data_IF_707671656039
#
_entry.id   IF_707671656039
#
_cell.length_a   1.000
_cell.length_b   1.000
_cell.length_c   1.000
_cell.angle_alpha   90.00
_cell.angle_beta   90.00
_cell.angle_gamma   90.00
#
_symmetry.space_group_name_H-M   'P 1'
#
loop_
_entity.id
_entity.type
_entity.pdbx_description
1 polymer ?
#
# COMPACT_ATOMS: atom_id res chain seq x y z
N UNK A 1 -10.48 -7.46 -2.39
CA UNK A 1 -10.28 -5.80 -2.65
C UNK A 1 -11.70 -5.40 -3.03
N UNK A 2 -11.86 -5.26 -3.87
CA UNK A 2 -12.70 -4.61 -4.74
C UNK A 2 -14.29 -4.16 -3.86
N UNK A 3 -14.82 -5.72 -3.33
CA UNK A 3 -16.45 -5.82 -2.96
C UNK A 3 -16.05 -5.21 -1.68
N UNK A 4 -14.98 -5.49 -1.07
CA UNK A 4 -14.96 -4.49 0.57
C UNK A 4 -14.74 -2.83 0.33
N UNK A 5 -14.38 -2.70 -0.41
CA UNK A 5 -14.44 -0.80 -0.75
C UNK A 5 -15.82 -0.31 -0.93
N UNK A 6 -16.43 -0.31 0.45
CA UNK A 6 -17.92 0.41 0.09
C UNK A 6 -17.67 1.80 -0.35
N UNK A 7 -18.52 2.69 -1.58
CA UNK A 7 -17.83 3.95 -1.61
C UNK A 7 -18.59 5.14 -1.06
N UNK A 8 -18.91 4.71 -0.22
CA UNK A 8 -20.35 6.09 0.73
C UNK A 8 -20.22 5.73 2.19
N UNK A 9 -18.53 4.77 2.56
CA UNK A 9 -18.55 4.91 3.77
C UNK A 9 -17.04 6.40 3.95
N UNK A 10 -16.80 6.39 5.05
CA UNK A 10 -15.64 7.38 5.54
C UNK A 10 -14.68 7.00 4.66
N UNK A 11 -13.23 8.19 4.93
CA UNK A 11 -12.25 7.72 4.23
C UNK A 11 -11.67 6.85 4.22
N UNK A 12 -11.47 5.40 3.72
CA UNK A 12 -11.03 4.31 4.21
C UNK A 12 -9.29 4.42 3.54
N UNK A 13 -8.96 3.60 4.22
CA UNK A 13 -7.31 3.16 3.96
C UNK A 13 -6.87 1.87 3.69
N UNK A 14 -5.72 1.27 2.79
CA UNK A 14 -5.52 0.40 2.83
C UNK A 14 -4.46 -0.04 3.81
N UNK A 15 -4.76 -1.03 4.72
CA UNK A 15 -2.82 -1.10 5.38
C UNK A 15 -2.69 -2.83 5.07
N UNK A 16 -1.85 -2.68 5.15
CA UNK A 16 -0.72 -3.86 4.80
C UNK A 16 -0.01 -4.58 6.11
N UNK A 17 -0.33 -5.91 6.71
CA UNK A 17 0.86 -6.29 8.04
C UNK A 17 1.51 -6.74 7.60
N UNK A 18 2.64 -7.23 8.73
CA UNK A 18 4.13 -8.13 8.18
C UNK A 18 4.00 -9.59 8.05
N UNK A 19 2.92 -10.00 8.72
CA UNK A 19 2.23 -11.29 8.60
C UNK A 19 1.70 -11.90 6.98
N UNK A 20 1.76 -11.13 5.74
CA UNK A 20 1.08 -10.72 4.91
C UNK A 20 -0.29 -10.34 4.12
N UNK A 21 -0.96 -10.33 5.71
CA UNK A 21 -2.70 -9.90 5.36
C UNK A 21 -2.41 -8.21 5.36
N UNK A 22 -3.85 -8.20 4.89
CA UNK A 22 -4.28 -6.60 4.69
C UNK A 22 -5.55 -6.66 5.11
N UNK A 23 -5.87 -5.20 5.23
CA UNK A 23 -7.45 -4.81 5.92
C UNK A 23 -7.45 -3.35 5.32
N UNK A 24 -9.05 -3.47 4.85
CA UNK A 24 -9.60 -2.03 4.38
C UNK A 24 -10.53 -0.89 5.56
N UNK A 25 -9.68 0.05 6.01
CA UNK A 25 -10.36 -0.14 7.00
C UNK A 25 -10.07 1.77 7.46
N UNK A 26 -10.32 2.40 8.27
CA UNK A 26 -10.42 3.65 8.99
C UNK A 26 -9.31 4.25 9.36
N UNK A 27 -8.70 5.61 9.13
CA UNK A 27 -7.17 5.39 9.74
C UNK A 27 -7.73 5.28 11.46
N UNK A 28 -6.02 5.12 11.82
CA UNK A 28 -6.00 5.09 13.17
C UNK A 28 -6.36 6.65 13.99
N UNK A 29 -6.96 6.62 14.97
CA UNK A 29 -7.57 8.12 15.49
C UNK A 29 -6.39 8.49 16.65
N UNK A 30 -5.04 7.64 16.71
CA UNK A 30 -3.96 7.53 18.06
C UNK A 30 -3.27 8.70 17.49
N UNK A 31 -2.92 9.55 18.70
CA UNK A 31 -2.03 10.90 18.53
C UNK A 31 -1.29 10.71 19.22
N UNK A 32 0.06 10.81 19.35
CA UNK A 32 0.78 10.49 17.84
C UNK A 32 0.66 9.24 17.40
N UNK A 33 0.36 8.94 15.68
CA UNK A 33 0.16 7.62 15.33
C UNK A 33 1.29 7.02 15.66
N UNK A 34 1.17 5.77 15.83
CA UNK A 34 2.18 4.41 16.11
C UNK A 34 3.13 4.07 14.74
N UNK A 35 2.71 4.61 13.24
CA UNK A 35 3.04 4.06 12.27
C UNK A 35 2.55 5.39 11.55
N UNK A 36 3.44 5.90 10.37
CA UNK A 36 2.68 6.53 9.23
C UNK A 36 1.53 6.20 8.52
N UNK A 37 0.68 7.01 8.74
CA UNK A 37 -1.11 6.77 7.94
C UNK A 37 -1.09 6.12 6.48
N UNK A 38 -1.80 5.46 5.90
CA UNK A 38 -1.90 5.08 3.98
C UNK A 38 -2.20 6.49 3.55
N UNK A 39 -2.67 6.10 2.11
CA UNK A 39 -3.24 7.34 1.05
C UNK A 39 -5.13 7.07 1.57
N UNK A 40 -5.34 7.86 2.29
CA UNK A 40 -7.00 8.63 2.50
C UNK A 40 -7.70 8.11 1.31
N UNK A 41 -8.62 7.60 1.54
CA UNK A 41 -10.22 7.87 0.66
C UNK A 41 -10.17 7.11 -0.44
N UNK A 42 -9.14 5.82 -0.42
CA UNK A 42 -9.44 4.66 -2.08
C UNK A 42 -10.81 4.72 -2.24
N UNK A 43 -11.70 4.72 -1.46
CA UNK A 43 -13.22 4.38 -1.35
C UNK A 43 -13.73 5.87 -2.56
N UNK A 44 -13.52 6.55 -2.88
CA UNK A 44 -14.06 7.93 -3.69
C UNK A 44 -13.75 8.20 -4.81
N UNK A 45 -12.39 8.01 -4.97
CA UNK A 45 -11.94 7.50 -6.39
C UNK A 45 -12.67 5.74 -7.22
N UNK A 46 -13.05 5.19 -6.67
CA UNK A 46 -13.25 3.94 -6.67
C UNK A 46 -14.61 4.23 -8.08
N UNK A 47 -15.52 5.30 -7.97
CA UNK A 47 -16.40 4.92 -9.00
C UNK A 47 -16.50 6.35 -10.24
N UNK A 48 -14.77 6.73 -9.96
CA UNK A 48 -14.73 7.90 -11.00
C UNK A 48 -13.77 7.56 -11.90
N UNK A 49 -13.47 6.25 -12.06
CA UNK A 49 -12.40 6.12 -12.67
C UNK A 49 -12.40 4.43 -13.08
N UNK A 50 -11.92 3.36 -14.36
CA UNK A 50 -12.13 2.44 -14.55
C UNK A 50 -11.01 1.48 -13.18
N UNK A 51 -11.94 0.59 -13.66
CA UNK A 51 -11.39 -0.70 -12.12
C UNK A 51 -9.74 -0.81 -12.45
N UNK A 52 -8.99 -0.81 -13.38
CA UNK A 52 -7.94 -0.41 -13.76
C UNK A 52 -6.90 0.38 -13.33
N UNK A 53 -7.51 1.50 -13.67
CA UNK A 53 -6.81 2.93 -13.19
C UNK A 53 -6.67 2.96 -11.76
N UNK A 54 -8.06 2.74 -11.02
CA UNK A 54 -7.94 2.70 -9.33
C UNK A 54 -6.81 1.66 -8.88
N UNK A 55 -6.96 0.23 -9.57
CA UNK A 55 -6.36 -0.85 -8.94
C UNK A 55 -4.70 -0.23 -9.08
N UNK A 56 -4.48 0.30 -9.66
CA UNK A 56 -3.00 1.01 -10.34
C UNK A 56 -2.89 2.25 -9.56
N UNK A 57 -3.50 3.23 -9.33
CA UNK A 57 -3.76 4.13 -8.22
C UNK A 57 -3.83 3.68 -6.43
N UNK A 58 -4.68 2.86 -6.26
CA UNK A 58 -3.82 1.99 -5.17
C UNK A 58 -2.72 1.72 -4.65
N UNK A 59 -2.03 0.79 -5.89
CA UNK A 59 -0.92 0.19 -5.84
C UNK A 59 -0.15 1.48 -5.69
N UNK A 60 0.21 1.97 -6.38
CA UNK A 60 1.05 3.80 -6.33
C UNK A 60 1.19 4.57 -5.11
N UNK A 61 -0.17 4.12 -4.35
CA UNK A 61 -0.02 4.50 -2.77
C UNK A 61 0.23 3.82 -1.91
N UNK A 62 -0.01 2.35 -2.36
CA UNK A 62 0.74 1.37 -1.57
C UNK A 62 2.26 1.19 -1.56
N UNK A 63 2.87 1.63 -2.33
CA UNK A 63 4.19 1.70 -2.56
C UNK A 63 4.84 2.26 -2.08
N UNK A 64 3.96 4.15 -2.42
CA UNK A 64 4.42 5.29 -1.38
C UNK A 64 4.39 4.96 0.22
N UNK A 65 3.15 4.31 0.99
CA UNK A 65 3.38 3.96 1.78
C UNK A 65 4.09 2.62 2.95
N UNK A 66 4.75 1.86 2.08
CA UNK A 66 5.41 0.88 2.47
C UNK A 66 6.97 1.58 2.61
N UNK A 67 6.85 2.33 1.72
CA UNK A 67 8.85 3.02 1.83
C UNK A 67 8.86 4.12 3.12
N UNK A 68 7.13 4.79 2.73
CA UNK A 68 7.18 5.82 4.49
C UNK A 68 7.30 4.96 5.63
N UNK A 69 6.71 3.94 5.87
CA UNK A 69 6.59 2.93 7.09
C UNK A 69 8.45 2.31 6.93
N UNK A 70 8.93 1.78 6.14
CA UNK A 70 10.06 1.39 6.18
C UNK A 70 11.00 2.27 6.44
N UNK A 71 11.16 3.59 6.81
CA UNK A 71 11.81 4.67 6.69
C UNK A 71 11.75 5.38 7.78
N UNK A 72 10.38 5.47 8.31
CA UNK A 72 9.73 5.89 10.37
C UNK A 72 10.52 5.05 10.46
N UNK A 73 10.55 3.70 10.39
CA UNK A 73 11.55 2.26 11.43
C UNK A 73 12.98 2.94 10.97
N UNK A 74 13.56 3.16 9.84
CA UNK A 74 15.02 3.08 9.74
C UNK A 74 15.45 4.66 10.35
N UNK A 75 14.58 5.62 10.98
CA UNK A 75 15.23 6.75 11.72
C UNK A 75 16.26 6.58 12.42
N UNK A 76 17.20 5.79 13.15
CA UNK A 76 18.24 5.49 13.40
C UNK A 76 19.51 5.15 12.61
N UNK A 77 18.86 4.47 11.40
CA UNK A 77 20.09 3.94 10.06
C UNK A 77 21.09 5.21 10.02
N UNK A 78 22.37 4.77 9.29
CA UNK A 78 23.12 5.87 9.03
C UNK A 78 22.61 5.99 7.12
N UNK A 79 23.57 6.79 6.97
CA UNK A 79 23.42 7.21 5.14
C UNK A 79 23.53 5.67 4.30
N UNK A 80 24.62 4.79 4.67
CA UNK A 80 24.73 3.81 3.82
C UNK A 80 23.78 1.94 3.57
N UNK A 81 23.39 2.53 5.39
CA UNK A 81 22.56 1.61 5.64
C UNK A 81 21.00 2.05 4.79
N UNK A 82 20.48 3.19 5.04
CA UNK A 82 19.35 4.02 4.41
C UNK A 82 19.40 3.54 2.68
N UNK A 83 20.49 3.82 2.09
CA UNK A 83 20.74 3.62 0.72
C UNK A 83 20.96 1.99 0.29
N UNK A 84 21.12 0.89 1.23
CA UNK A 84 21.20 -0.60 0.93
C UNK A 84 19.16 -0.61 1.16
N UNK A 85 19.09 0.01 2.41
CA UNK A 85 17.28 0.05 2.28
C UNK A 85 16.65 -0.01 1.05
N UNK A 86 16.76 1.12 0.75
CA UNK A 86 16.31 1.80 -0.86
C UNK A 86 16.63 0.81 -1.97
N UNK A 87 17.95 0.56 -1.81
CA UNK A 87 17.89 -0.64 -3.21
C UNK A 87 17.19 -2.01 -3.35
N UNK A 88 17.28 -2.36 -1.58
CA UNK A 88 16.45 -3.76 -1.26
C UNK A 88 14.74 -3.47 -1.60
N UNK A 89 14.16 -2.25 -1.16
CA UNK A 89 13.05 -2.22 -1.50
C UNK A 89 12.95 -1.84 -3.64
N UNK A 90 13.57 -1.01 -3.86
CA UNK A 90 13.50 -1.03 -5.18
C UNK A 90 13.63 -2.42 -6.01
N UNK A 91 14.60 -3.31 -5.45
CA UNK A 91 14.42 -4.73 -6.02
C UNK A 91 13.08 -5.61 -5.63
N UNK A 92 12.68 -5.40 -4.57
CA UNK A 92 11.45 -6.21 -4.27
C UNK A 92 10.00 -5.16 -5.66
N UNK A 93 10.06 -3.82 -5.06
CA UNK A 93 8.62 -2.79 -5.78
C UNK A 93 9.03 -2.92 -7.46
N UNK A 94 9.58 -3.51 -7.82
CA UNK A 94 9.43 -3.59 -9.53
C UNK A 94 8.02 -4.33 -9.87
N UNK A 95 6.85 -3.57 -10.23
CA UNK A 95 5.96 -4.11 -10.78
C UNK A 95 4.36 -4.34 -9.69
N UNK A 96 3.73 -3.84 -9.97
CA UNK A 96 2.40 -3.78 -10.66
C UNK A 96 2.25 -4.90 -11.74
N UNK A 97 2.75 -6.36 -11.91
CA UNK A 97 2.85 -7.46 -13.25
C UNK A 97 1.07 -7.51 -13.12
N UNK A 98 0.90 -7.25 -14.48
CA UNK A 98 -0.24 -7.12 -15.31
C UNK A 98 -0.59 -9.16 -15.96
N UNK A 99 -0.68 -9.93 -15.02
CA UNK A 99 -0.61 -10.77 -15.58
C UNK A 99 -1.61 -11.35 -16.16
N UNK A 100 -2.48 -11.69 -17.38
CA UNK A 100 -3.94 -12.07 -17.94
C UNK A 100 -5.09 -11.31 -17.50
N UNK A 101 -5.15 -10.54 -17.44
CA UNK A 101 -6.17 -9.38 -16.85
C UNK A 101 -6.48 -9.40 -15.47
N UNK A 102 -5.22 -10.10 -14.48
CA UNK A 102 -5.38 -9.89 -13.34
C UNK A 102 -3.77 -9.14 -12.57
N UNK A 103 -4.42 -7.91 -11.90
CA UNK A 103 -3.76 -7.74 -11.64
C UNK A 103 -2.61 -7.93 -9.95
N UNK A 104 -1.64 -8.78 -9.67
CA UNK A 104 -1.17 -9.41 -9.16
C UNK A 104 -0.36 -7.79 -8.02
N UNK A 105 -0.86 -7.82 -6.77
CA UNK A 105 -0.61 -6.95 -5.86
C UNK A 105 0.51 -7.54 -5.46
N UNK A 106 2.30 -7.91 -5.42
CA UNK A 106 3.33 -7.79 -5.09
C UNK A 106 3.37 -7.07 -3.38
N UNK A 107 2.98 -7.77 -2.42
CA UNK A 107 3.55 -6.83 -1.46
C UNK A 107 4.13 -8.63 -0.81
N UNK A 108 5.34 -8.58 -0.47
CA UNK A 108 6.42 -9.38 -0.21
C UNK A 108 6.18 -10.45 -1.01
N UNK A 109 6.18 -10.66 -2.65
CA UNK A 109 6.82 -11.71 -3.26
C UNK A 109 5.90 -13.14 -3.13
N UNK A 110 4.69 -13.08 -2.44
CA UNK A 110 3.79 -13.84 -2.81
C UNK A 110 2.78 -13.73 -3.39
N UNK A 111 2.42 -14.00 -4.35
CA UNK A 111 1.05 -13.92 -5.59
C UNK A 111 0.43 -13.74 -4.90
N UNK A 112 -0.78 -12.57 -4.30
CA UNK A 112 -2.23 -12.36 -3.68
C UNK A 112 -2.53 -12.60 -5.68
N UNK A 113 -3.14 -13.77 -5.86
CA UNK A 113 -4.47 -13.74 -7.05
C UNK A 113 -5.47 -13.63 -6.25
N UNK A 114 -6.42 -12.67 -7.11
CA UNK A 114 -7.61 -12.82 -6.57
C UNK A 114 -8.43 -11.69 -8.02
#
# INVERSE_FOLDING_TARGET
MYGCVVPDKDNLCLYGYPDGTWEVTLPSHEVPPVIPDPALGINFARNKMSRDEWLYLVAVHSDSWLLNVAFFYAAYLNKNQRFTLFLTFKCMMSTVAVHNDSYSFFVTGRVCLT
#
